data_IF_253884104147
#
_entry.id   IF_253884104147
#
_cell.length_a   1.000
_cell.length_b   1.000
_cell.length_c   1.000
_cell.angle_alpha   90.00
_cell.angle_beta   90.00
_cell.angle_gamma   90.00
#
_symmetry.space_group_name_H-M   'P 1'
#
loop_
_entity.id
_entity.type
_entity.pdbx_description
1 polymer ?
#
# COMPACT_ATOMS: atom_id res chain seq x y z
N UNK A 1 7.40 -24.01 -24.77
CA UNK A 1 6.70 -22.87 -24.28
C UNK A 1 7.90 -22.33 -22.99
N UNK A 2 8.37 -20.88 -23.02
CA UNK A 2 9.15 -20.32 -22.31
C UNK A 2 8.36 -19.55 -21.07
N UNK A 3 8.42 -20.19 -19.97
CA UNK A 3 7.76 -19.72 -18.78
C UNK A 3 8.45 -18.23 -18.64
N UNK A 4 7.99 -17.21 -19.23
CA UNK A 4 8.38 -15.87 -19.00
C UNK A 4 7.68 -15.45 -17.34
N UNK A 5 8.78 -15.25 -16.96
CA UNK A 5 8.60 -14.89 -15.32
C UNK A 5 7.80 -14.01 -14.98
N UNK A 6 6.83 -14.44 -13.89
CA UNK A 6 5.63 -13.71 -13.77
C UNK A 6 5.74 -12.40 -13.52
N UNK A 7 7.29 -11.81 -13.29
CA UNK A 7 7.72 -10.26 -13.22
C UNK A 7 7.96 -9.95 -14.31
N UNK A 8 8.67 -10.27 -15.49
CA UNK A 8 8.66 -10.31 -16.28
C UNK A 8 7.36 -9.80 -17.44
N UNK A 9 6.03 -9.90 -16.97
CA UNK A 9 4.72 -9.55 -17.41
C UNK A 9 3.86 -8.71 -16.34
N UNK A 10 4.12 -8.04 -15.46
CA UNK A 10 3.86 -6.84 -14.42
C UNK A 10 4.52 -5.76 -14.66
N UNK A 11 5.51 -5.21 -15.32
CA UNK A 11 6.27 -3.43 -15.44
C UNK A 11 6.40 -3.48 -13.91
N UNK A 12 6.89 -2.23 -13.80
CA UNK A 12 7.41 -1.38 -12.89
C UNK A 12 6.36 -1.00 -12.25
N UNK A 13 4.93 -0.64 -12.77
CA UNK A 13 3.83 -0.31 -11.80
C UNK A 13 3.59 -1.42 -11.46
N UNK A 14 3.28 -2.47 -12.11
CA UNK A 14 2.94 -3.77 -11.40
C UNK A 14 3.87 -3.95 -9.99
N UNK A 15 4.78 -4.36 -10.57
CA UNK A 15 5.70 -4.84 -9.55
C UNK A 15 5.38 -3.84 -7.99
N UNK A 16 5.88 -2.73 -8.20
CA UNK A 16 5.69 -1.77 -6.92
C UNK A 16 4.35 -1.85 -6.15
N UNK A 17 3.17 -2.14 -7.17
CA UNK A 17 1.73 -2.58 -6.57
C UNK A 17 1.69 -3.69 -5.72
N UNK A 18 2.31 -4.30 -6.23
CA UNK A 18 2.38 -5.78 -5.44
C UNK A 18 3.01 -5.64 -4.63
N UNK A 19 4.31 -5.44 -4.16
CA UNK A 19 5.22 -5.03 -3.16
C UNK A 19 4.24 -4.11 -1.94
N UNK A 20 3.57 -3.10 -2.36
CA UNK A 20 2.57 -2.20 -1.69
C UNK A 20 1.56 -3.15 -1.35
N UNK A 21 0.85 -4.11 -2.39
CA UNK A 21 0.00 -5.22 -1.44
C UNK A 21 0.49 -6.37 -0.70
N UNK A 22 1.52 -6.61 -0.80
CA UNK A 22 2.16 -8.00 -0.31
C UNK A 22 2.42 -6.98 1.72
N UNK A 23 2.80 -5.99 1.32
CA UNK A 23 2.78 -5.47 2.77
C UNK A 23 2.05 -4.90 3.66
N UNK A 24 1.08 -4.52 2.76
CA UNK A 24 -0.43 -4.16 3.52
C UNK A 24 -0.78 -5.42 4.21
N UNK A 25 -1.20 -6.42 3.17
CA UNK A 25 -1.37 -7.65 3.46
C UNK A 25 -0.73 -8.47 5.07
N UNK A 26 0.36 -8.43 4.81
CA UNK A 26 1.33 -8.99 5.65
C UNK A 26 1.27 -7.87 7.35
N UNK A 27 1.01 -6.33 7.36
CA UNK A 27 0.88 -5.88 8.03
C UNK A 27 -0.52 -5.98 8.66
N UNK A 28 -1.35 -6.11 7.85
CA UNK A 28 -2.99 -6.49 8.83
C UNK A 28 -3.46 -7.21 9.11
N UNK A 29 -2.47 -8.45 8.25
CA UNK A 29 -2.16 -9.84 9.43
C UNK A 29 -1.87 -10.18 10.60
N UNK A 30 -0.31 -8.64 10.30
CA UNK A 30 0.01 -8.85 11.61
C UNK A 30 -1.13 -8.34 13.11
N UNK A 31 -1.54 -7.33 12.32
CA UNK A 31 -2.39 -6.74 13.64
C UNK A 31 -3.42 -7.70 13.80
N UNK A 32 -4.16 -8.63 13.06
CA UNK A 32 -5.10 -10.09 13.78
C UNK A 32 -4.42 -10.73 14.56
N UNK A 33 -3.30 -11.41 14.12
CA UNK A 33 -2.65 -12.32 14.70
C UNK A 33 -2.11 -12.26 16.23
N UNK A 34 -1.37 -10.92 15.81
CA UNK A 34 -0.71 -10.18 17.47
C UNK A 34 -0.40 -8.43 17.32
N UNK A 35 -1.96 -7.97 17.83
CA UNK A 35 -2.28 -6.71 18.22
C UNK A 35 -1.09 -5.85 18.34
N UNK A 36 -0.55 -5.02 17.96
CA UNK A 36 -0.12 -4.04 18.58
C UNK A 36 -0.44 -2.99 19.58
N UNK A 37 0.45 -3.62 20.88
CA UNK A 37 0.14 -3.28 21.70
C UNK A 37 0.18 -1.34 22.71
N UNK A 38 0.62 -1.16 21.30
CA UNK A 38 0.99 0.19 21.65
C UNK A 38 -0.36 1.23 20.92
N UNK A 39 -1.34 0.75 21.99
CA UNK A 39 -2.56 1.71 21.58
C UNK A 39 -2.92 2.90 21.29
N UNK A 40 -2.07 3.43 22.09
CA UNK A 40 -1.35 5.26 22.40
C UNK A 40 -1.33 5.80 20.84
N UNK A 41 -1.08 5.36 20.02
CA UNK A 41 -0.88 6.30 18.60
C UNK A 41 -1.76 5.77 17.62
N UNK A 42 -2.91 4.73 18.01
CA UNK A 42 -4.19 4.48 17.68
C UNK A 42 -5.19 4.69 18.17
N UNK A 43 -5.21 5.03 19.02
CA UNK A 43 -6.72 5.87 20.50
C UNK A 43 -7.60 5.86 19.07
N UNK A 44 -7.42 7.22 18.51
CA UNK A 44 -8.49 7.67 16.98
C UNK A 44 -8.60 6.77 16.26
N UNK A 45 -8.40 5.81 15.96
CA UNK A 45 -8.63 4.54 14.96
C UNK A 45 -9.62 4.08 15.24
N UNK A 46 -9.13 3.79 17.02
CA UNK A 46 -9.77 2.28 17.92
C UNK A 46 -11.51 2.84 18.13
N UNK A 47 -11.06 3.97 17.91
CA UNK A 47 -12.66 4.87 18.38
C UNK A 47 -13.70 4.87 17.01
N UNK A 48 -13.17 4.15 15.93
CA UNK A 48 -13.83 4.12 14.73
C UNK A 48 -14.44 2.60 14.62
N UNK A 49 -13.04 1.50 15.09
CA UNK A 49 -13.95 0.60 14.62
C UNK A 49 -12.41 -0.46 15.24
N UNK A 50 -13.13 -1.39 15.92
CA UNK A 50 -11.84 -2.28 16.68
C UNK A 50 -10.32 -3.07 15.85
N UNK A 51 -9.15 -2.77 16.45
CA UNK A 51 -8.01 -3.32 15.45
C UNK A 51 -7.87 -4.39 14.78
N UNK A 52 -8.70 -5.46 14.90
CA UNK A 52 -9.08 -6.36 14.03
C UNK A 52 -9.96 -5.95 12.71
N UNK A 53 -10.84 -5.07 12.39
CA UNK A 53 -11.53 -4.75 11.52
C UNK A 53 -10.74 -3.89 10.36
N UNK A 54 -9.84 -2.78 11.36
CA UNK A 54 -8.59 -2.31 11.07
C UNK A 54 -7.52 -3.27 10.08
N UNK A 55 -7.48 -4.27 10.67
CA UNK A 55 -6.30 -5.50 10.20
C UNK A 55 -7.18 -6.00 8.83
N UNK A 56 -8.19 -6.19 8.60
CA UNK A 56 -8.90 -6.72 8.00
C UNK A 56 -9.17 -5.56 6.78
N UNK A 57 -9.30 -4.33 7.13
CA UNK A 57 -8.91 -3.37 6.13
C UNK A 57 -8.16 -3.36 5.40
N UNK A 58 -6.48 -3.36 6.22
CA UNK A 58 -5.40 -3.07 5.66
C UNK A 58 -5.16 -4.73 4.75
N UNK A 59 -5.91 -5.49 4.78
CA UNK A 59 -6.02 -7.05 4.01
C UNK A 59 -6.47 -6.70 2.63
N UNK A 60 -7.99 -6.34 3.19
CA UNK A 60 -8.40 -5.90 2.02
C UNK A 60 -8.13 -5.01 0.60
N UNK A 61 -7.03 -3.59 1.24
CA UNK A 61 -6.88 -2.89 0.46
C UNK A 61 -5.55 -3.19 -0.25
N UNK A 62 -4.48 -4.03 0.17
CA UNK A 62 -3.64 -5.10 -0.39
C UNK A 62 -3.99 -6.08 -0.86
N UNK A 63 -4.96 -6.81 -0.98
CA UNK A 63 -5.48 -7.90 -1.45
C UNK A 63 -6.23 -7.22 -3.30
N UNK A 64 -6.74 -5.66 -3.14
CA UNK A 64 -7.38 -5.32 -3.96
C UNK A 64 -5.72 -4.51 -4.91
N UNK A 65 -4.98 -4.31 -4.36
CA UNK A 65 -3.66 -3.84 -4.54
C UNK A 65 -3.02 -5.31 -5.69
N UNK A 66 -3.26 -5.87 -5.01
CA UNK A 66 -2.12 -7.21 -5.88
C UNK A 66 -3.18 -7.70 -7.20
N UNK A 67 -4.37 -7.55 -6.96
CA UNK A 67 -5.62 -7.86 -7.99
C UNK A 67 -5.48 -6.54 -9.32
N UNK A 68 -5.38 -5.07 -8.93
CA UNK A 68 -5.03 -4.27 -9.46
C UNK A 68 -3.77 -4.16 -9.98
N UNK A 69 -2.40 -5.24 -9.56
CA UNK A 69 -1.07 -4.90 -9.93
C UNK A 69 -0.78 -6.15 -11.64
N UNK A 70 -2.28 -6.86 -11.31
CA UNK A 70 -2.42 -7.21 -13.25
C UNK A 70 -2.69 -6.52 -13.82
N UNK A 71 -3.39 -5.69 -13.95
CA UNK A 71 -4.48 -4.30 -14.83
C UNK A 71 -3.48 -3.68 -15.64
N UNK A 72 -3.78 -3.26 -16.61
CA UNK A 72 -2.95 -2.89 -17.56
C UNK A 72 -2.95 -1.19 -17.23
N UNK A 73 -1.72 -0.68 -17.24
CA UNK A 73 -1.34 0.79 -16.31
C UNK A 73 -2.63 1.72 -17.12
N UNK A 74 -2.59 2.81 -16.13
CA UNK A 74 -3.81 3.78 -15.95
C UNK A 74 -5.08 2.87 -15.54
N UNK A 75 -5.50 1.66 -15.29
CA UNK A 75 -6.60 1.18 -14.69
C UNK A 75 -6.36 0.37 -13.22
N UNK A 76 -4.73 0.44 -12.93
CA UNK A 76 -4.31 0.16 -11.55
C UNK A 76 -4.46 1.44 -10.47
N UNK A 77 -4.67 2.56 -10.76
CA UNK A 77 -4.99 3.20 -9.72
C UNK A 77 -5.84 3.16 -8.69
N UNK A 78 -7.09 2.28 -8.96
CA UNK A 78 -7.76 1.79 -7.22
C UNK A 78 -7.20 1.16 -6.45
N UNK A 79 -5.84 0.41 -6.94
CA UNK A 79 -5.28 -0.67 -6.34
C UNK A 79 -3.98 0.42 -5.20
N UNK A 80 -3.17 1.74 -5.69
CA UNK A 80 -2.80 2.88 -5.21
C UNK A 80 -3.41 3.27 -4.24
N UNK A 81 -4.59 3.67 -4.60
CA UNK A 81 -5.58 4.85 -3.71
C UNK A 81 -5.75 3.88 -2.86
N UNK A 82 -6.09 2.43 -2.54
CA UNK A 82 -6.73 1.74 -1.77
C UNK A 82 -5.98 1.55 -0.41
N UNK A 83 -4.47 1.29 -0.92
CA UNK A 83 -3.32 1.37 -0.13
C UNK A 83 -3.03 2.58 0.44
N UNK A 84 -3.28 3.95 -0.46
CA UNK A 84 -2.68 5.06 0.52
C UNK A 84 -4.08 5.59 1.31
N UNK A 85 -5.38 5.68 1.37
CA UNK A 85 -6.06 5.82 2.23
C UNK A 85 -6.12 4.92 3.68
N UNK A 86 -5.65 3.94 3.39
CA UNK A 86 -5.81 2.94 4.68
C UNK A 86 -4.24 3.79 5.35
N UNK A 87 -3.25 3.81 4.71
CA UNK A 87 -1.93 4.33 5.29
C UNK A 87 -2.28 5.78 5.42
N UNK A 88 -2.79 6.62 4.99
CA UNK A 88 -3.74 7.78 5.57
C UNK A 88 -4.43 8.22 6.38
N UNK A 89 -5.13 7.05 7.07
CA UNK A 89 -5.36 7.07 7.98
C UNK A 89 -4.50 6.51 9.88
N UNK A 90 -3.60 5.29 9.13
CA UNK A 90 -3.05 5.38 10.31
C UNK A 90 -1.94 6.71 10.52
N UNK A 91 -1.35 7.61 9.38
CA UNK A 91 -0.39 8.54 8.99
C UNK A 91 -0.97 9.66 10.28
N UNK A 92 -2.40 9.80 9.87
CA UNK A 92 -3.37 10.75 10.65
C UNK A 92 -3.21 10.48 11.94
N UNK A 93 -3.86 9.47 12.28
CA UNK A 93 -4.35 8.50 13.68
C UNK A 93 -3.10 9.29 14.91
N UNK A 94 -1.65 8.88 14.18
CA UNK A 94 -0.57 9.03 14.73
C UNK A 94 0.39 10.33 15.05
N UNK A 95 -0.49 11.28 13.85
CA UNK A 95 -0.39 12.72 13.96
C UNK A 95 -0.78 13.41 14.85
N UNK A 96 -2.17 12.77 15.07
CA UNK A 96 -3.12 13.23 16.17
C UNK A 96 -2.79 13.49 17.82
N UNK A 97 -2.13 11.66 17.61
CA UNK A 97 -1.83 11.15 18.98
C UNK A 97 -0.62 12.09 19.37
N UNK A 98 0.31 12.25 18.51
CA UNK A 98 1.35 13.00 18.80
C UNK A 98 0.90 14.66 18.90
N UNK A 99 -0.32 15.22 18.19
CA UNK A 99 -0.16 16.80 18.54
C UNK A 99 -1.87 16.72 17.26
N UNK A 100 -2.56 17.35 18.39
CA UNK A 100 -2.75 17.88 19.51
C UNK A 100 -2.66 16.85 20.57
N UNK A 101 -2.99 15.85 20.66
CA UNK A 101 -2.82 14.72 21.69
C UNK A 101 -2.37 14.65 23.11
N UNK A 102 -0.85 14.77 22.39
CA UNK A 102 0.18 14.60 23.35
C UNK A 102 0.22 12.98 23.99
N UNK A 103 -0.28 12.21 23.56
CA UNK A 103 -0.15 11.19 23.85
C UNK A 103 0.84 9.96 23.60
N UNK A 104 1.20 10.21 22.07
CA UNK A 104 2.40 9.40 21.97
C UNK A 104 3.74 10.74 21.34
N UNK A 105 5.05 10.83 22.22
CA UNK A 105 5.73 11.90 21.80
C UNK A 105 6.67 11.60 20.51
N UNK A 106 5.88 10.07 20.07
CA UNK A 106 7.01 9.58 19.05
C UNK A 106 6.16 9.15 17.90
N UNK A 107 4.55 9.47 17.98
CA UNK A 107 3.60 9.58 16.73
C UNK A 107 4.28 10.17 15.29
N UNK A 108 5.01 11.19 15.64
CA UNK A 108 5.41 12.00 14.16
C UNK A 108 6.21 11.20 13.36
N UNK A 109 7.10 10.33 14.22
CA UNK A 109 7.63 9.33 13.19
C UNK A 109 7.01 8.41 12.63
N UNK A 110 6.39 7.73 13.37
CA UNK A 110 5.37 6.91 12.90
C UNK A 110 4.55 7.50 11.45
N UNK A 111 3.76 8.53 12.16
CA UNK A 111 2.87 9.54 11.16
C UNK A 111 3.96 9.67 9.81
N UNK A 112 4.95 10.27 9.86
CA UNK A 112 5.89 10.60 8.74
C UNK A 112 5.92 9.44 8.22
N UNK A 113 6.27 7.99 8.36
CA UNK A 113 6.31 6.74 7.86
C UNK A 113 5.58 6.15 6.89
N UNK A 114 3.89 6.06 7.74
CA UNK A 114 3.05 5.72 7.11
C UNK A 114 2.49 7.18 5.95
N UNK A 115 2.82 8.33 6.34
CA UNK A 115 2.48 9.81 5.21
C UNK A 115 3.61 9.13 3.83
N UNK A 116 4.91 9.02 4.05
CA UNK A 116 5.87 8.64 2.82
C UNK A 116 5.11 7.20 2.37
N UNK A 117 5.42 6.45 3.22
CA UNK A 117 4.27 5.03 2.24
C UNK A 117 3.17 4.99 1.86
N UNK A 118 2.25 6.14 1.93
CA UNK A 118 0.97 6.48 1.20
C UNK A 118 1.53 6.98 0.11
N UNK A 119 2.09 8.28 0.52
CA UNK A 119 2.91 9.46 -0.85
C UNK A 119 3.32 8.93 -2.51
N UNK A 120 3.77 7.57 -1.64
CA UNK A 120 4.89 7.03 -2.90
C UNK A 120 3.43 5.81 -3.95
N UNK A 121 2.70 5.93 -3.48
CA UNK A 121 1.34 5.68 -4.24
C UNK A 121 0.80 6.53 -4.90
N UNK A 122 0.65 7.71 -4.29
CA UNK A 122 0.53 9.00 -5.32
C UNK A 122 1.12 9.18 -6.27
N UNK A 123 2.61 9.34 -5.84
CA UNK A 123 3.43 9.82 -7.29
C UNK A 123 3.32 8.25 -7.80
N UNK A 124 2.93 7.16 -7.64
CA UNK A 124 2.85 5.82 -8.72
C UNK A 124 1.35 6.65 -9.25
N UNK A 125 0.53 6.44 -8.99
CA UNK A 125 -0.33 6.94 -9.99
C UNK A 125 -0.16 7.92 -10.77
N UNK A 126 0.46 8.89 -10.74
CA UNK A 126 0.85 10.65 -11.88
C UNK A 126 2.36 9.93 -12.59
N UNK A 127 2.38 8.98 -12.15
CA UNK A 127 3.96 8.23 -12.83
C UNK A 127 3.80 8.00 -14.82
N UNK A 128 3.64 8.49 -15.46
CA UNK A 128 3.29 7.19 -17.44
C UNK A 128 4.61 6.62 -17.27
N UNK A 129 4.15 5.48 -17.38
CA UNK A 129 4.95 3.90 -17.88
C UNK A 129 5.12 3.89 -19.22
N UNK A 130 6.67 3.78 -20.09
CA UNK A 130 6.28 3.91 -21.28
C UNK A 130 5.62 3.08 -22.00
N UNK A 131 4.44 2.87 -23.19
CA UNK A 131 4.18 1.30 -23.44
C UNK A 131 5.42 0.97 -23.64
N UNK A 132 4.98 -0.89 -23.30
CA UNK A 132 6.13 -1.69 -23.49
C UNK A 132 6.45 -1.34 -25.05
N UNK A 133 7.83 -1.89 -25.07
CA UNK A 133 8.70 -1.72 -26.83
C UNK A 133 8.38 -3.17 -26.80
N UNK A 134 7.15 -3.22 -28.47
CA UNK A 134 7.08 -4.47 -28.91
C UNK A 134 8.08 -5.46 -29.55
N UNK A 135 8.38 -6.10 -28.55
CA UNK A 135 9.66 -6.99 -29.41
C UNK A 135 9.33 -6.93 -31.13
N UNK A 136 10.21 -6.51 -31.67
CA UNK A 136 10.28 -6.47 -33.28
C UNK A 136 10.59 -7.62 -33.42
N UNK A 137 10.18 -8.72 -33.69
CA UNK A 137 10.36 -10.16 -34.87
C UNK A 137 12.04 -10.44 -35.14
N UNK A 138 12.32 -11.23 -34.48
CA UNK A 138 14.20 -11.12 -35.14
C UNK A 138 13.82 -11.07 -36.33
N UNK A 139 15.28 -9.98 -36.99
CA UNK A 139 14.92 -9.68 -38.32
C UNK A 139 15.73 -11.28 -39.46
N UNK A 140 15.01 -11.88 -39.82
CA UNK A 140 15.98 -12.76 -40.82
C UNK A 140 16.68 -11.94 -41.32
N UNK A 141 17.85 -12.74 -41.24
CA UNK A 141 18.99 -12.41 -42.14
C UNK A 141 19.77 -13.52 -42.70
#
# INVERSE_FOLDING_TARGET
MRARRPAERLGRRGALLTLKGVMAVGYGAGQIVQPTGDEQGLALLLTVMPLDSWGWAWITAGAAALACAWLPPRRDWPGFLAVWAIASAWAGAYLVSWWPLGESPRGWVIATIFAAFGTVCLVAIGWDEPPRARSEPPRET
#
